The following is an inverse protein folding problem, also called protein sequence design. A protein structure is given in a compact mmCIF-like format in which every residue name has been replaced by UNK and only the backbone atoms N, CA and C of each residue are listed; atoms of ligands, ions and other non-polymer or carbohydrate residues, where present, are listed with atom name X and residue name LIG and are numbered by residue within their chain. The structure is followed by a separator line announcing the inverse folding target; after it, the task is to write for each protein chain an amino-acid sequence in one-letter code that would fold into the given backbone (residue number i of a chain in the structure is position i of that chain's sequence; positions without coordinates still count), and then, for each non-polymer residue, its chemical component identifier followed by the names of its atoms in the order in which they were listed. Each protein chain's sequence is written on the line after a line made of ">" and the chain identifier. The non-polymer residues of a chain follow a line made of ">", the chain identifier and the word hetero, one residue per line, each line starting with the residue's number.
data_IF_843164498293
#
_entry.id   IF_843164498293
#
_cell.length_a   1.000
_cell.length_b   1.000
_cell.length_c   1.000
_cell.angle_alpha   90.00
_cell.angle_beta   90.00
_cell.angle_gamma   90.00
#
_symmetry.space_group_name_H-M   'P 1'
#
loop_
_entity.id
_entity.type
_entity.pdbx_description
1 polymer ?
#
# COMPACT_ATOMS: atom_id res chain seq x y z
N UNK A 1 -24.52 0.86 -22.56
CA UNK A 1 -24.53 -0.81 -22.96
C UNK A 1 -23.33 -0.95 -23.68
N UNK A 2 -22.41 -2.23 -23.34
CA UNK A 2 -21.61 -2.86 -23.99
C UNK A 2 -22.11 -3.72 -25.00
N UNK A 3 -21.60 -3.51 -26.72
CA UNK A 3 -22.29 -4.37 -27.56
C UNK A 3 -20.73 -4.92 -28.02
N UNK A 4 -20.84 -6.31 -27.53
CA UNK A 4 -20.00 -7.23 -27.28
C UNK A 4 -19.42 -7.89 -29.18
N UNK A 5 -20.21 -7.69 -29.79
CA UNK A 5 -20.49 -7.87 -31.24
C UNK A 5 -20.19 -7.16 -31.89
N UNK A 6 -20.08 -5.72 -31.89
CA UNK A 6 -20.33 -4.38 -32.10
C UNK A 6 -18.68 -3.46 -31.77
N UNK A 7 -18.03 -4.13 -30.88
CA UNK A 7 -16.75 -3.40 -30.45
C UNK A 7 -15.85 -4.78 -30.65
N UNK A 8 -15.25 -3.65 -31.39
CA UNK A 8 -13.36 -4.34 -31.75
C UNK A 8 -12.70 -4.94 -30.67
N UNK A 9 -12.61 -4.29 -29.46
CA UNK A 9 -12.17 -4.63 -28.00
C UNK A 9 -13.24 -5.81 -27.54
N UNK A 10 -12.31 -6.29 -26.64
CA UNK A 10 -13.45 -6.51 -25.32
C UNK A 10 -13.79 -5.34 -24.53
N UNK A 11 -14.72 -5.70 -23.18
CA UNK A 11 -14.71 -4.89 -22.10
C UNK A 11 -13.05 -4.41 -21.71
N UNK A 12 -13.34 -5.56 -20.87
CA UNK A 12 -11.56 -5.35 -20.20
C UNK A 12 -9.99 -4.69 -20.96
N UNK A 13 -10.49 -4.89 -22.38
CA UNK A 13 -9.26 -4.26 -23.24
C UNK A 13 -9.62 -2.57 -23.26
N UNK A 14 -10.87 -2.33 -23.92
CA UNK A 14 -11.33 -0.92 -23.88
C UNK A 14 -11.04 -0.15 -22.56
N UNK A 15 -11.29 -0.79 -21.14
CA UNK A 15 -11.11 0.11 -20.18
C UNK A 15 -9.77 -0.22 -19.35
N UNK A 16 -8.92 -1.25 -20.09
CA UNK A 16 -7.58 -1.56 -19.47
C UNK A 16 -7.53 -2.16 -17.94
N UNK A 17 -8.26 -2.90 -17.80
CA UNK A 17 -8.93 -3.88 -16.61
C UNK A 17 -7.47 -4.77 -16.29
N UNK A 18 -6.86 -5.44 -17.42
CA UNK A 18 -5.95 -6.73 -17.15
C UNK A 18 -4.70 -5.82 -16.83
N UNK A 19 -4.02 -4.18 -17.49
CA UNK A 19 -3.58 -3.71 -17.04
C UNK A 19 -3.37 -3.03 -15.22
N UNK A 20 -4.78 -2.75 -14.96
CA UNK A 20 -4.97 -2.13 -13.37
C UNK A 20 -4.80 -3.47 -12.65
N UNK A 21 -5.02 -4.59 -12.66
CA UNK A 21 -5.23 -5.57 -12.21
C UNK A 21 -3.76 -6.01 -11.67
N UNK A 22 -3.05 -5.95 -12.90
CA UNK A 22 -1.31 -6.32 -12.37
C UNK A 22 -0.62 -4.94 -11.79
N UNK A 23 -1.19 -4.33 -11.85
CA UNK A 23 -0.67 -2.91 -10.91
C UNK A 23 -1.30 -3.40 -9.55
N UNK A 24 -2.45 -3.64 -9.33
CA UNK A 24 -2.82 -3.75 -8.07
C UNK A 24 -2.35 -5.40 -7.93
N UNK A 25 -1.97 -5.85 -8.45
CA UNK A 25 -0.95 -7.30 -7.53
C UNK A 25 0.48 -6.37 -7.12
N UNK A 26 1.02 -5.68 -7.90
CA UNK A 26 2.13 -5.54 -7.85
C UNK A 26 2.75 -5.28 -6.30
N UNK A 27 3.71 -5.31 -5.53
CA UNK A 27 4.61 -5.38 -4.57
C UNK A 27 4.56 -3.45 -4.28
N UNK A 28 4.95 -3.01 -5.03
CA UNK A 28 5.05 -1.24 -5.31
C UNK A 28 4.14 -0.35 -6.10
N UNK A 29 3.86 0.29 -5.19
CA UNK A 29 2.97 1.52 -6.03
C UNK A 29 4.01 2.43 -5.42
N UNK A 30 3.66 3.21 -6.75
CA UNK A 30 4.61 4.73 -7.25
C UNK A 30 3.53 6.00 -6.72
N UNK A 31 4.05 6.82 -6.25
CA UNK A 31 3.39 8.18 -5.97
C UNK A 31 3.87 9.62 -6.98
N UNK A 32 2.81 10.23 -7.24
CA UNK A 32 3.02 11.38 -7.79
C UNK A 32 4.30 11.77 -7.32
N UNK A 33 4.54 12.49 -6.67
CA UNK A 33 5.87 13.32 -6.40
C UNK A 33 7.23 12.23 -6.41
N UNK A 34 7.35 10.94 -6.95
CA UNK A 34 8.54 10.44 -7.04
C UNK A 34 8.87 8.99 -6.42
N UNK A 35 8.08 9.68 -5.04
CA UNK A 35 8.07 8.40 -4.07
C UNK A 35 7.62 7.09 -4.16
N UNK A 36 7.01 6.15 -3.22
CA UNK A 36 6.71 4.83 -3.23
C UNK A 36 6.11 4.49 -2.08
N UNK A 37 4.95 3.36 -2.34
CA UNK A 37 4.50 2.35 -1.12
C UNK A 37 5.41 0.87 -1.20
N UNK A 38 5.66 0.46 -0.57
CA UNK A 38 6.42 -1.07 -0.86
C UNK A 38 4.87 -1.43 0.35
N UNK A 39 4.19 -2.77 0.05
CA UNK A 39 2.92 -3.56 0.31
C UNK A 39 3.67 -4.51 0.38
N UNK A 40 3.53 -5.11 1.73
CA UNK A 40 4.05 -6.48 2.28
C UNK A 40 2.98 -7.17 3.09
N UNK A 41 2.41 -8.42 2.82
CA UNK A 41 1.64 -9.39 3.49
C UNK A 41 2.64 -10.49 4.47
N UNK A 42 2.52 -10.32 5.80
CA UNK A 42 2.83 -11.55 6.01
C UNK A 42 2.07 -12.45 6.85
N UNK A 43 2.37 -13.45 7.59
CA UNK A 43 1.37 -14.36 8.00
C UNK A 43 0.45 -13.77 9.25
N UNK A 44 1.02 -12.72 9.52
CA UNK A 44 -0.13 -11.88 11.06
C UNK A 44 -0.54 -10.70 10.54
N UNK A 45 0.01 -9.73 9.51
CA UNK A 45 -0.70 -8.55 9.05
C UNK A 45 0.35 -8.61 7.94
N UNK A 46 -0.26 -6.60 7.75
CA UNK A 46 0.43 -6.12 6.52
C UNK A 46 1.56 -5.07 6.87
N UNK A 47 2.17 -4.65 6.10
CA UNK A 47 3.37 -3.77 6.44
C UNK A 47 3.03 -2.73 5.31
N UNK A 48 3.68 -1.73 5.43
CA UNK A 48 3.42 -0.50 3.95
C UNK A 48 4.34 0.76 4.49
N UNK A 49 5.56 0.39 3.70
CA UNK A 49 6.62 1.01 3.66
C UNK A 49 6.59 1.90 2.88
N UNK A 50 6.75 3.32 3.62
CA UNK A 50 6.88 4.39 2.31
C UNK A 50 8.01 5.71 2.12
N UNK A 51 8.40 5.40 0.94
CA UNK A 51 9.72 5.67 0.72
C UNK A 51 9.51 6.74 -0.47
N UNK A 52 10.55 7.60 0.10
CA UNK A 52 11.23 9.23 -0.81
C UNK A 52 11.49 8.88 -2.36
N UNK A 53 11.14 9.53 -3.22
CA UNK A 53 12.32 9.73 -4.25
C UNK A 53 13.28 9.70 -4.34
N UNK A 54 14.20 10.14 -5.45
CA UNK A 54 15.03 10.45 -5.49
C UNK A 54 15.82 11.98 -5.36
N UNK A 55 14.73 12.69 -5.50
CA UNK A 55 14.96 14.45 -5.43
C UNK A 55 14.38 15.04 -3.75
N UNK A 56 14.96 14.07 -3.14
CA UNK A 56 15.07 15.21 -1.45
C UNK A 56 16.17 16.67 -1.60
N UNK A 57 15.06 17.61 -2.44
CA UNK A 57 16.34 18.87 -2.36
C UNK A 57 16.69 18.96 -0.86
N UNK A 58 17.72 19.49 -0.81
CA UNK A 58 18.33 19.78 0.46
C UNK A 58 17.68 20.89 1.12
N UNK A 59 16.81 21.55 0.66
CA UNK A 59 16.25 23.12 1.01
C UNK A 59 15.34 23.15 1.84
N UNK A 60 14.23 22.36 2.26
CA UNK A 60 13.24 22.01 2.70
C UNK A 60 12.47 20.70 2.80
N UNK A 61 13.83 19.58 3.28
CA UNK A 61 13.37 18.46 3.79
C UNK A 61 12.42 17.88 4.30
N UNK A 62 11.67 19.03 5.30
CA UNK A 62 10.98 18.74 6.14
C UNK A 62 9.54 18.91 5.17
N UNK A 63 9.11 19.83 4.31
CA UNK A 63 8.33 19.69 3.52
C UNK A 63 8.24 18.73 2.66
N UNK A 64 8.47 18.31 2.28
CA UNK A 64 8.81 17.58 1.11
C UNK A 64 8.82 16.22 1.74
N UNK A 65 8.89 15.68 2.96
CA UNK A 65 8.54 14.67 3.47
C UNK A 65 7.60 14.51 4.02
N UNK A 66 6.88 16.13 4.23
CA UNK A 66 5.72 15.84 4.60
C UNK A 66 4.14 15.74 3.85
N UNK A 67 4.46 17.00 2.81
CA UNK A 67 4.06 16.80 1.41
C UNK A 67 4.27 14.77 0.64
N UNK A 68 5.23 14.32 0.83
CA UNK A 68 5.22 12.45 0.58
C UNK A 68 3.81 11.83 1.25
N UNK A 69 4.23 12.34 3.11
CA UNK A 69 3.50 11.19 3.85
C UNK A 69 2.24 11.65 3.49
N UNK A 70 1.40 12.88 3.00
CA UNK A 70 0.36 13.58 2.94
C UNK A 70 -0.48 12.09 1.77
N UNK A 71 0.87 12.03 0.39
CA UNK A 71 0.26 11.69 -0.79
C UNK A 71 -0.06 10.12 -0.35
N UNK A 72 1.67 9.70 0.18
CA UNK A 72 1.57 8.07 0.72
C UNK A 72 -0.10 7.75 1.88
N UNK A 73 -0.41 9.06 2.34
CA UNK A 73 -2.22 8.35 3.31
C UNK A 73 -3.25 8.01 2.30
N UNK A 74 -3.11 9.18 1.46
CA UNK A 74 -4.49 8.83 0.39
C UNK A 74 -4.15 7.44 -0.47
N UNK A 75 -2.87 7.14 -1.07
CA UNK A 75 -2.99 6.20 -2.10
C UNK A 75 -2.72 4.95 -0.92
N UNK A 76 -2.42 4.85 0.32
CA UNK A 76 -2.06 3.71 1.22
C UNK A 76 -3.89 3.24 1.25
N UNK A 77 -4.98 4.42 1.46
CA UNK A 77 -6.08 4.30 1.64
C UNK A 77 -6.49 4.06 0.48
N UNK A 78 -6.43 4.09 -0.53
CA UNK A 78 -7.19 3.22 -1.90
C UNK A 78 -6.48 2.40 -1.92
N UNK A 79 -5.24 1.48 -1.88
CA UNK A 79 -4.66 -0.14 -2.08
C UNK A 79 -5.75 -0.42 -1.12
N UNK A 80 -5.82 -0.17 -0.03
CA UNK A 80 -6.44 -0.92 1.30
C UNK A 80 -7.62 -1.17 0.94
N UNK A 81 -8.67 -0.25 -0.18
CA UNK A 81 -9.82 -0.72 -0.76
C UNK A 81 -9.86 -1.30 -2.02
N UNK A 82 -8.75 -1.05 -2.90
CA UNK A 82 -8.35 -1.92 -4.30
C UNK A 82 -8.07 -2.83 -4.28
N UNK A 83 -7.54 -3.60 -2.98
CA UNK A 83 -6.73 -4.91 -2.66
C UNK A 83 -7.74 -5.81 -1.68
N UNK A 84 -8.79 -5.30 -1.18
CA UNK A 84 -9.43 -5.63 0.22
C UNK A 84 -8.47 -6.10 1.12
N UNK A 85 -7.59 -5.25 1.44
CA UNK A 85 -6.66 -6.01 2.57
C UNK A 85 -7.54 -5.43 3.89
N UNK A 86 -7.42 -6.37 4.94
CA UNK A 86 -8.14 -6.43 6.02
C UNK A 86 -6.97 -7.15 7.07
N UNK A 87 -7.91 -7.24 8.47
CA UNK A 87 -6.87 -7.22 9.39
C UNK A 87 -6.15 -6.24 9.83
N UNK A 88 -4.99 -6.19 10.76
CA UNK A 88 -3.86 -5.51 11.04
C UNK A 88 -2.87 -5.24 10.07
N UNK A 89 -2.94 -3.48 10.43
CA UNK A 89 -2.15 -3.00 9.30
C UNK A 89 -0.95 -1.71 9.85
N UNK A 90 -0.05 -2.03 9.67
CA UNK A 90 1.13 -1.11 9.97
C UNK A 90 1.62 -0.11 9.29
N UNK A 91 1.75 1.12 9.02
CA UNK A 91 2.60 1.87 8.09
C UNK A 91 3.62 2.81 8.28
N UNK A 92 4.78 2.81 7.81
CA UNK A 92 5.38 3.34 8.23
C UNK A 92 5.80 4.58 7.66
N UNK A 93 5.63 5.63 8.06
CA UNK A 93 5.76 7.20 7.44
C UNK A 93 7.00 7.52 7.30
N UNK A 94 7.45 8.13 6.62
CA UNK A 94 8.87 8.86 6.57
C UNK A 94 8.80 9.40 7.42
N UNK A 95 10.21 9.68 8.57
CA UNK A 95 10.04 10.23 10.00
C UNK A 95 9.88 11.31 9.70
N UNK A 96 9.42 12.37 10.43
CA UNK A 96 8.98 13.86 10.47
C UNK A 96 9.01 14.55 12.11
N UNK A 97 10.05 15.18 12.09
CA UNK A 97 10.28 16.31 13.66
C UNK A 97 9.19 16.84 13.57
N UNK A 98 8.21 17.48 13.24
CA UNK A 98 6.97 18.51 13.59
C UNK A 98 5.79 17.96 13.54
N UNK A 99 5.43 17.94 15.26
CA UNK A 99 4.14 17.19 15.67
C UNK A 99 3.22 17.41 14.69
N UNK A 100 3.33 18.61 14.81
CA UNK A 100 2.00 19.22 13.41
C UNK A 100 1.96 18.58 12.88
N UNK A 101 2.50 18.32 11.81
CA UNK A 101 2.96 17.36 10.52
C UNK A 101 2.59 16.23 10.20
N UNK A 102 2.97 15.52 11.47
CA UNK A 102 2.55 13.86 11.71
C UNK A 102 1.15 13.84 12.24
N UNK A 103 0.49 14.88 13.09
CA UNK A 103 -0.88 14.61 13.09
C UNK A 103 -1.96 15.07 11.80
N UNK A 104 -1.40 15.59 11.03
CA UNK A 104 -1.80 16.21 10.12
C UNK A 104 -2.19 14.83 8.51
N UNK A 105 -0.82 14.55 8.81
CA UNK A 105 -0.52 12.89 7.96
C UNK A 105 -1.80 12.18 8.63
N UNK A 106 -1.92 11.59 9.61
CA UNK A 106 -2.67 11.30 10.70
C UNK A 106 -4.16 11.57 10.10
N UNK A 107 -4.60 12.43 10.21
CA UNK A 107 -5.77 13.09 10.04
C UNK A 107 -6.13 13.26 8.37
N UNK A 108 -5.38 13.49 7.32
CA UNK A 108 -5.56 13.19 6.26
C UNK A 108 -5.84 11.80 5.89
N UNK A 109 -5.17 10.57 6.81
CA UNK A 109 -5.29 9.33 6.13
C UNK A 109 -6.37 8.64 6.95
N UNK A 110 -7.29 9.43 7.92
CA UNK A 110 -8.40 9.15 8.59
C UNK A 110 -9.54 9.47 7.38
N UNK A 111 -9.47 10.58 6.77
CA UNK A 111 -10.43 11.47 5.65
C UNK A 111 -10.29 10.43 4.66
N UNK A 112 -9.41 10.27 4.16
CA UNK A 112 -9.30 9.48 2.86
C UNK A 112 -10.00 7.87 3.39
N UNK A 113 -9.99 7.44 4.01
CA UNK A 113 -10.48 6.16 4.93
C UNK A 113 -11.90 6.42 5.14
N UNK A 114 -12.52 7.54 5.18
CA UNK A 114 -13.97 7.64 5.50
C UNK A 114 -14.48 7.30 4.07
N UNK A 115 -13.92 7.63 3.20
CA UNK A 115 -14.88 6.79 2.15
C UNK A 115 -14.78 5.22 1.78
N UNK A 116 -14.23 4.84 2.67
CA UNK A 116 -14.30 3.09 2.87
C UNK A 116 -15.73 2.73 3.33
N UNK A 117 -16.36 1.18 2.76
CA UNK A 117 -17.67 0.91 3.87
C UNK A 117 -17.25 0.17 4.46
N UNK A 118 -16.15 -0.03 4.86
CA UNK A 118 -15.86 -1.20 5.29
C UNK A 118 -15.16 -0.73 6.61
N UNK A 119 -15.53 -1.53 7.82
CA UNK A 119 -14.94 -0.67 9.16
C UNK A 119 -13.33 -0.46 9.57
N UNK A 120 -12.84 0.72 9.31
CA UNK A 120 -11.74 0.88 9.70
C UNK A 120 -11.49 1.42 10.82
N UNK A 121 -10.24 1.14 12.05
CA UNK A 121 -9.90 1.72 12.91
C UNK A 121 -8.35 2.10 12.71
N UNK A 122 -8.16 3.56 12.79
CA UNK A 122 -6.54 4.06 13.33
C UNK A 122 -6.21 4.79 14.39
N UNK A 123 -5.14 4.49 14.84
CA UNK A 123 -4.41 4.61 16.11
C UNK A 123 -3.55 5.58 16.39
N UNK A 124 -3.08 6.69 16.86
CA UNK A 124 -2.74 7.52 16.86
C UNK A 124 -0.71 7.18 16.86
N UNK A 125 -0.23 8.24 15.69
CA UNK A 125 1.16 7.68 15.51
C UNK A 125 2.47 7.37 16.97
N UNK A 126 2.67 6.22 16.42
CA UNK A 126 3.32 6.15 18.06
C UNK A 126 4.96 6.33 17.87
N UNK A 127 5.76 6.41 18.99
CA UNK A 127 6.78 7.31 18.84
C UNK A 127 7.78 6.92 17.80
N UNK A 128 7.88 5.48 17.40
CA UNK A 128 8.72 5.14 16.44
C UNK A 128 7.96 5.62 15.41
N UNK A 129 6.93 6.52 14.97
CA UNK A 129 6.79 6.85 13.57
C UNK A 129 5.67 6.29 13.16
N UNK A 130 5.53 5.47 13.54
CA UNK A 130 4.18 4.32 12.99
C UNK A 130 2.75 4.18 12.77
N UNK A 131 1.95 3.83 11.87
CA UNK A 131 0.75 4.29 12.44
C UNK A 131 0.19 3.00 12.12
N UNK A 132 -0.68 2.47 13.32
CA UNK A 132 -1.59 0.99 13.84
C UNK A 132 -2.73 0.96 13.10
N UNK A 133 -3.07 -0.15 12.45
CA UNK A 133 -4.67 0.09 12.53
C UNK A 133 -5.08 -0.95 12.12
N UNK A 134 -6.39 -1.30 12.07
CA UNK A 134 -7.53 -2.36 11.84
C UNK A 134 -8.29 -1.82 10.64
N UNK A 135 -8.39 -2.98 9.65
CA UNK A 135 -9.38 -2.54 9.11
C UNK A 135 -10.28 -4.11 9.30
N UNK A 136 -11.55 -4.04 8.56
CA UNK A 136 -12.57 -5.62 9.09
C UNK A 136 -11.80 -6.54 7.68
N UNK A 137 -11.93 -7.78 8.05
CA UNK A 137 -12.04 -8.57 6.95
C UNK A 137 -13.28 -8.69 6.55
N UNK A 138 -13.35 -8.47 4.81
CA UNK A 138 -14.60 -9.21 4.34
C UNK A 138 -14.79 -10.32 3.34
N UNK A 139 -13.32 -10.31 2.51
CA UNK A 139 -12.84 -11.14 1.45
C UNK A 139 -11.58 -11.65 1.90
N UNK A 140 -11.26 -12.65 0.98
CA UNK A 140 -9.64 -13.48 0.74
C UNK A 140 -8.70 -12.27 0.73
N UNK A 141 -9.16 -11.19 -0.23
CA UNK A 141 -8.29 -10.12 -0.61
C UNK A 141 -7.75 -10.68 -2.44
N UNK A 142 -7.91 -9.11 -3.15
CA UNK A 142 -7.21 -9.59 -4.39
C UNK A 142 -6.08 -10.58 -4.66
N UNK A 143 -5.02 -10.50 -3.80
CA UNK A 143 -3.82 -11.12 -4.04
C UNK A 143 -3.89 -12.66 -3.91
N UNK A 144 -4.94 -13.13 -3.05
CA UNK A 144 -5.28 -14.30 -2.57
C UNK A 144 -6.18 -14.81 -3.47
N UNK A 145 -6.69 -14.32 -4.32
CA UNK A 145 -7.24 -14.84 -5.33
C UNK A 145 -6.32 -15.09 -6.55
N UNK A 146 -5.81 -14.78 -6.58
CA UNK A 146 -4.53 -14.74 -8.06
C UNK A 146 -3.22 -15.23 -7.74
N UNK A 147 -3.06 -15.50 -6.64
CA UNK A 147 -1.20 -15.63 -6.12
C UNK A 147 -1.70 -17.35 -5.41
N UNK A 148 -0.63 -17.77 -5.43
CA UNK A 148 -0.27 -19.16 -5.06
C UNK A 148 1.17 -19.16 -3.92
N UNK A 149 1.23 -19.92 -2.57
CA UNK A 149 2.08 -19.79 -1.94
C UNK A 149 4.04 -20.57 -3.11
N UNK A 150 4.79 -19.82 -2.81
CA UNK A 150 5.83 -19.85 -3.70
C UNK A 150 6.44 -21.56 -3.18
N UNK A 151 7.15 -22.33 -4.28
CA UNK A 151 7.40 -23.51 -3.56
C UNK A 151 8.91 -23.64 -3.61
N UNK A 152 9.52 -22.52 -3.92
CA UNK A 152 11.13 -22.61 -3.50
C UNK A 152 11.10 -21.76 -2.12
N UNK A 153 10.35 -20.71 -1.43
CA UNK A 153 10.80 -20.55 -0.66
C UNK A 153 9.57 -20.30 0.56
N UNK A 154 8.18 -20.67 0.55
CA UNK A 154 7.60 -21.03 1.00
C UNK A 154 7.12 -19.95 1.77
N UNK A 155 7.15 -18.72 0.79
CA UNK A 155 6.31 -17.34 1.26
C UNK A 155 7.78 -16.33 2.42
N UNK A 156 8.97 -17.42 2.37
CA UNK A 156 9.86 -16.82 3.18
C UNK A 156 10.57 -15.03 2.18
N UNK A 157 10.67 -15.64 0.74
CA UNK A 157 11.38 -14.54 -0.27
C UNK A 157 12.76 -15.06 -0.26
N UNK A 158 13.47 -15.94 0.63
CA UNK A 158 14.76 -16.22 -0.09
C UNK A 158 14.82 -17.98 0.84
N UNK A 159 15.71 -18.19 0.27
CA UNK A 159 16.31 -20.05 0.37
C UNK A 159 17.47 -19.90 0.87
N UNK A 160 17.47 -20.63 1.74
CA UNK A 160 18.97 -20.98 2.80
C UNK A 160 19.86 -21.80 1.97
N UNK A 161 20.86 -21.68 1.54
CA UNK A 161 21.62 -23.00 0.89
C UNK A 161 22.71 -23.56 2.22
N UNK A 162 22.12 -24.78 2.58
CA UNK A 162 22.56 -25.97 3.23
C UNK A 162 24.43 -25.93 3.03
N UNK A 163 24.14 -26.28 1.80
CA UNK A 163 26.21 -26.78 1.56
C UNK A 163 27.04 -25.64 1.56
N UNK A 164 26.42 -24.71 2.21
CA UNK A 164 27.84 -23.15 2.70
C UNK A 164 27.61 -23.97 4.42
N UNK A 165 27.01 -24.33 5.05
CA UNK A 165 27.27 -24.68 6.37
C UNK A 165 28.64 -26.05 6.24
N UNK A 166 29.04 -26.83 5.96
CA UNK A 166 29.60 -27.99 5.13
C UNK A 166 31.06 -27.68 5.27
#
# INVERSE_FOLDING_TARGET
>A
FFDRDAEPLSLFETHHVHEQLHKALDRKVWLPSGGSLIIEHTEALTVVDVNTGKNVGTSNLEETVFQNNLEAAQEVAHQLRLRDIGGIIVIDFIDMEIKENRKKVVESFRQALSRDKTRTQVFEISELGLVEMTRKRIGEGLINSFAGECPECSGRGFTVDFGLLD
#
